data_IF_389564451939
#
_entry.id   IF_389564451939
#
_cell.length_a   1.000
_cell.length_b   1.000
_cell.length_c   1.000
_cell.angle_alpha   90.00
_cell.angle_beta   90.00
_cell.angle_gamma   90.00
#
_symmetry.space_group_name_H-M   'P 1'
#
loop_
_entity.id
_entity.type
_entity.pdbx_description
1 polymer ?
#
# COMPACT_ATOMS: atom_id res chain seq x y z
N UNK A 1 -4.22 -9.30 11.54
CA UNK A 1 -4.74 -8.03 12.00
C UNK A 1 -5.92 -7.65 11.31
N UNK A 2 -6.43 -8.36 10.04
CA UNK A 2 -7.99 -8.06 9.12
C UNK A 2 -8.63 -9.51 9.06
N UNK A 3 -9.26 -9.58 9.92
CA UNK A 3 -9.94 -11.02 10.09
C UNK A 3 -11.50 -10.94 8.97
N UNK A 4 -11.65 -10.36 8.39
CA UNK A 4 -13.12 -10.36 7.55
C UNK A 4 -12.53 -10.01 6.14
N UNK A 5 -11.58 -10.29 5.36
CA UNK A 5 -10.87 -10.77 4.32
C UNK A 5 -9.78 -11.84 3.98
N UNK A 6 -9.62 -12.38 3.45
CA UNK A 6 -7.89 -13.69 3.34
C UNK A 6 -7.49 -12.82 2.14
N UNK A 7 -6.41 -13.61 2.20
CA UNK A 7 -5.32 -12.59 0.94
C UNK A 7 -5.83 -13.05 -0.27
N UNK A 8 -6.56 -14.44 -0.37
CA UNK A 8 -6.83 -14.32 -2.09
C UNK A 8 -8.42 -13.52 -2.28
N UNK A 9 -9.09 -13.01 -1.54
CA UNK A 9 -10.30 -12.55 -1.87
C UNK A 9 -9.42 -10.94 -2.40
N UNK A 10 -8.15 -10.30 -2.09
CA UNK A 10 -7.78 -9.34 -2.43
C UNK A 10 -7.13 -10.08 -4.03
N UNK A 11 -6.10 -10.42 -4.11
CA UNK A 11 -6.12 -10.87 -5.34
C UNK A 11 -7.43 -10.91 -6.58
N UNK A 12 -8.45 -11.95 -5.93
CA UNK A 12 -9.35 -11.71 -6.60
C UNK A 12 -9.80 -10.43 -7.21
N UNK A 13 -10.08 -9.52 -5.66
CA UNK A 13 -10.32 -7.97 -6.33
C UNK A 13 -9.15 -7.23 -7.28
N UNK A 14 -8.09 -7.42 -7.50
CA UNK A 14 -7.11 -6.82 -8.31
C UNK A 14 -7.53 -7.48 -9.30
N UNK A 15 -7.68 -9.10 -9.90
CA UNK A 15 -8.26 -9.63 -11.12
C UNK A 15 -9.51 -9.07 -11.11
N UNK A 16 -10.45 -8.77 -10.47
CA UNK A 16 -11.61 -7.60 -11.10
C UNK A 16 -11.54 -6.61 -11.60
N UNK A 17 -11.21 -6.12 -10.50
CA UNK A 17 -10.32 -4.70 -11.42
C UNK A 17 -9.76 -4.75 -12.43
N UNK A 18 -8.60 -6.13 -13.29
CA UNK A 18 -8.21 -6.00 -14.53
C UNK A 18 -9.12 -6.11 -15.59
N UNK A 19 -10.45 -6.78 -15.10
CA UNK A 19 -11.25 -6.53 -16.57
C UNK A 19 -12.08 -5.19 -16.57
N UNK A 20 -11.69 -4.13 -16.25
CA UNK A 20 -12.07 -2.46 -16.18
C UNK A 20 -10.90 -2.18 -16.81
N UNK A 21 -11.28 -0.31 -17.40
CA UNK A 21 -9.86 0.38 -17.55
C UNK A 21 -9.73 0.83 -16.14
N UNK A 22 -9.67 0.59 -15.02
CA UNK A 22 -9.04 1.08 -13.88
C UNK A 22 -8.15 0.85 -13.63
N UNK A 23 -6.89 1.72 -13.35
CA UNK A 23 -6.06 1.51 -13.12
C UNK A 23 -5.66 0.56 -11.73
N UNK A 24 -4.56 -0.20 -11.54
CA UNK A 24 -4.04 -1.00 -10.30
C UNK A 24 -2.89 -0.17 -9.09
N UNK A 25 -3.14 0.13 -8.10
CA UNK A 25 -2.61 0.54 -7.25
C UNK A 25 -2.43 -0.72 -6.15
N UNK A 26 -1.28 -1.49 -5.58
CA UNK A 26 -1.55 -2.50 -4.89
C UNK A 26 0.43 -2.70 -4.50
N UNK A 27 0.38 -3.19 -3.38
CA UNK A 27 1.32 -3.15 -2.69
C UNK A 27 1.33 -3.35 -1.20
N UNK A 28 1.91 -3.08 -0.46
CA UNK A 28 2.43 -3.60 1.26
C UNK A 28 3.18 -2.52 1.76
N UNK A 29 2.87 -3.59 3.27
CA UNK A 29 2.93 -2.49 4.76
C UNK A 29 4.11 -3.35 4.76
N UNK A 30 5.54 -2.89 5.25
CA UNK A 30 6.14 -3.93 5.99
C UNK A 30 6.54 -3.52 7.32
N UNK A 31 7.13 -4.42 8.07
CA UNK A 31 7.39 -4.06 9.63
C UNK A 31 6.05 -4.41 10.65
N UNK A 32 5.37 -5.35 9.83
CA UNK A 32 4.05 -5.80 10.29
C UNK A 32 4.10 -7.28 11.41
N UNK A 33 5.82 -7.53 11.56
CA UNK A 33 6.06 -9.38 12.00
C UNK A 33 6.40 -9.87 11.12
N UNK A 34 5.85 -9.63 9.76
CA UNK A 34 6.34 -10.42 8.82
C UNK A 34 8.52 -10.61 8.07
N UNK A 35 8.81 -11.85 8.01
CA UNK A 35 9.72 -12.00 7.80
C UNK A 35 10.13 -11.76 5.77
N UNK A 36 11.44 -11.72 5.54
CA UNK A 36 11.95 -11.68 4.34
C UNK A 36 11.35 -12.89 3.11
N UNK A 37 10.75 -13.87 3.72
CA UNK A 37 10.49 -14.59 2.71
C UNK A 37 8.85 -14.10 2.27
N UNK A 38 7.91 -13.52 3.58
CA UNK A 38 6.57 -13.11 3.29
C UNK A 38 7.25 -11.93 2.53
N UNK A 39 7.79 -11.12 2.28
CA UNK A 39 8.54 -9.86 1.61
C UNK A 39 8.50 -10.05 0.22
N UNK A 40 9.39 -11.39 -0.21
CA UNK A 40 9.73 -11.99 -1.63
C UNK A 40 8.64 -12.66 -2.32
N UNK A 41 7.33 -13.30 -1.14
CA UNK A 41 6.26 -13.77 -1.52
C UNK A 41 5.66 -12.62 -2.25
N UNK A 42 4.85 -11.38 -1.41
CA UNK A 42 4.42 -9.89 -1.86
C UNK A 42 4.78 -9.82 -2.95
N UNK A 43 6.08 -9.65 -3.21
CA UNK A 43 6.35 -9.44 -4.71
C UNK A 43 6.58 -10.41 -5.96
N UNK A 44 6.57 -11.44 -5.50
CA UNK A 44 6.16 -12.69 -6.52
C UNK A 44 4.97 -12.82 -6.97
N UNK A 45 4.02 -12.63 -5.59
CA UNK A 45 2.80 -12.05 -6.49
C UNK A 45 2.34 -11.40 -6.98
N UNK A 46 2.87 -10.07 -6.94
CA UNK A 46 2.78 -9.25 -7.40
C UNK A 46 3.00 -8.78 -9.03
N UNK A 47 4.60 -9.57 -9.25
CA UNK A 47 5.13 -9.76 -10.12
C UNK A 47 4.51 -10.65 -11.25
N UNK A 48 3.94 -11.42 -10.65
CA UNK A 48 2.75 -12.41 -11.89
C UNK A 48 1.57 -12.26 -12.12
N UNK A 49 1.19 -11.21 -11.93
CA UNK A 49 0.35 -10.51 -12.34
C UNK A 49 0.30 -10.50 -14.07
N UNK A 50 -0.38 -10.34 -14.76
CA UNK A 50 -0.63 -10.08 -16.33
C UNK A 50 -1.98 -9.23 -16.31
N UNK A 51 -1.87 -7.55 -16.70
CA UNK A 51 -0.57 -6.45 -16.35
C UNK A 51 -0.02 -6.58 -14.90
N UNK A 52 0.73 -6.34 -14.91
CA UNK A 52 1.77 -5.57 -13.67
C UNK A 52 0.82 -4.86 -13.03
N UNK A 53 0.81 -4.35 -11.58
CA UNK A 53 0.48 -3.08 -11.71
C UNK A 53 1.10 -1.87 -11.84
N UNK A 54 0.29 -0.99 -12.35
CA UNK A 54 0.68 0.50 -12.65
C UNK A 54 1.08 1.32 -11.47
N UNK A 55 1.23 0.81 -9.84
CA UNK A 55 1.40 1.29 -9.00
C UNK A 55 1.69 0.86 -7.98
N UNK A 56 2.96 0.42 -7.66
CA UNK A 56 3.09 -0.66 -6.36
C UNK A 56 3.35 0.39 -5.05
N UNK A 57 2.78 0.78 -3.77
CA UNK A 57 3.15 1.75 -2.78
C UNK A 57 3.91 0.65 -1.92
N UNK A 58 5.14 1.35 -1.21
CA UNK A 58 5.80 0.37 -0.43
C UNK A 58 5.73 1.48 0.64
N UNK A 59 5.19 1.02 1.92
CA UNK A 59 5.09 1.76 3.22
C UNK A 59 5.75 1.05 3.97
N UNK A 60 6.73 1.53 5.10
CA UNK A 60 6.57 1.44 6.77
C UNK A 60 5.74 1.94 7.95
N UNK A 61 5.64 0.39 8.29
CA UNK A 61 4.51 0.61 9.71
C UNK A 61 4.69 1.79 10.45
N UNK A 62 3.96 2.72 10.56
CA UNK A 62 4.02 3.43 11.61
C UNK A 62 3.21 3.00 12.80
N UNK A 63 3.91 2.65 14.01
CA UNK A 63 3.26 2.26 15.02
C UNK A 63 2.47 3.29 15.48
N UNK A 64 1.27 2.89 16.12
CA UNK A 64 -0.19 3.91 16.88
C UNK A 64 -0.45 3.35 18.04
N UNK A 65 -0.49 4.30 19.20
CA UNK A 65 -1.18 3.97 20.18
C UNK A 65 -2.39 3.32 20.39
N UNK A 66 -2.62 2.49 20.79
CA UNK A 66 -4.42 1.89 21.02
C UNK A 66 -4.21 1.15 19.71
N UNK A 67 -3.80 0.52 18.83
CA UNK A 67 -3.65 -0.25 18.10
C UNK A 67 -2.85 -2.08 18.63
N UNK A 68 -2.82 -2.73 17.89
CA UNK A 68 -2.68 -4.12 18.18
C UNK A 68 -1.38 -4.22 17.73
N UNK A 69 -0.25 -2.98 17.14
CA UNK A 69 0.89 -2.97 16.90
C UNK A 69 1.36 -1.37 17.28
N UNK A 70 1.00 -1.09 18.22
CA UNK A 70 1.61 -0.08 18.78
C UNK A 70 3.11 -0.14 19.16
N UNK A 71 3.96 -1.60 19.69
CA UNK A 71 4.72 -1.73 20.28
C UNK A 71 5.63 -2.38 19.34
N UNK A 72 5.29 -2.03 18.12
CA UNK A 72 6.43 -2.51 16.97
C UNK A 72 7.63 -1.37 16.80
N UNK A 73 8.60 -1.89 16.46
CA UNK A 73 9.66 -1.20 16.63
C UNK A 73 9.85 -0.41 15.00
N UNK A 74 10.04 0.75 15.12
CA UNK A 74 10.29 1.35 13.48
C UNK A 74 11.22 0.47 12.27
N UNK A 75 11.02 0.32 11.26
CA UNK A 75 11.65 -0.40 10.04
C UNK A 75 13.10 0.17 9.58
N UNK A 76 13.78 -0.64 10.00
CA UNK A 76 14.94 0.09 9.52
C UNK A 76 15.24 0.50 8.09
N UNK A 77 16.02 1.59 8.06
CA UNK A 77 15.88 2.25 6.67
C UNK A 77 16.61 1.27 5.44
N UNK A 78 17.54 0.32 6.03
CA UNK A 78 18.35 -0.82 4.70
C UNK A 78 17.06 -1.75 4.92
N UNK A 79 16.21 -1.96 5.50
CA UNK A 79 14.87 -2.64 4.82
C UNK A 79 14.06 -2.13 3.86
N UNK A 80 13.55 -0.48 4.13
CA UNK A 80 12.77 -0.26 3.35
C UNK A 80 13.70 0.10 1.80
N UNK A 81 14.94 0.05 1.91
CA UNK A 81 15.94 0.61 0.80
C UNK A 81 16.21 -1.12 -0.17
N UNK A 82 15.93 -2.18 0.63
CA UNK A 82 16.10 -3.17 -0.18
C UNK A 82 14.56 -3.40 -0.54
N UNK A 83 13.49 -3.18 0.18
CA UNK A 83 12.66 -3.57 -0.75
C UNK A 83 12.08 -2.67 -1.58
N UNK A 84 12.55 -1.54 -1.65
CA UNK A 84 12.61 -0.45 -2.65
C UNK A 84 13.17 -1.04 -4.21
N UNK A 85 14.33 -1.43 -3.61
CA UNK A 85 15.53 -1.81 -4.94
C UNK A 85 14.83 -3.17 -5.79
N UNK A 86 14.39 -4.13 -4.75
CA UNK A 86 13.69 -5.55 -5.37
C UNK A 86 12.71 -5.19 -6.21
N UNK A 87 11.79 -4.50 -5.33
CA UNK A 87 10.30 -4.16 -6.01
C UNK A 87 10.72 -3.12 -7.42
N UNK A 88 11.80 -2.30 -7.49
CA UNK A 88 11.96 -1.95 -8.91
C UNK A 88 12.74 -2.72 -9.69
N UNK A 89 13.38 -4.28 -9.50
CA UNK A 89 14.08 -5.08 -10.39
C UNK A 89 12.97 -6.31 -10.86
N UNK A 90 12.00 -6.56 -9.98
CA UNK A 90 10.72 -7.13 -10.32
C UNK A 90 9.31 -6.34 -10.98
N UNK A 91 9.32 -5.55 -10.49
CA UNK A 91 8.21 -4.77 -11.42
C UNK A 91 8.73 -3.21 -12.17
N UNK A 92 9.47 -3.59 -13.48
CA UNK A 92 10.79 -2.35 -13.64
C UNK A 92 9.67 -1.81 -14.13
N UNK A 93 8.50 -1.33 -14.99
CA UNK A 93 7.76 -0.85 -15.29
C UNK A 93 6.41 0.09 -14.36
N UNK A 94 6.27 -0.59 -13.49
CA UNK A 94 5.62 -0.12 -12.42
C UNK A 94 5.83 1.05 -11.75
N UNK A 95 4.79 2.15 -11.13
CA UNK A 95 5.34 3.56 -10.43
C UNK A 95 5.36 2.44 -8.88
N UNK A 96 6.75 2.51 -8.78
CA UNK A 96 7.36 2.17 -7.00
C UNK A 96 7.03 3.92 -6.51
N UNK A 97 6.28 3.33 -5.44
CA UNK A 97 5.74 4.62 -4.28
C UNK A 97 6.17 4.38 -2.99
N UNK A 98 7.52 5.44 -2.40
CA UNK A 98 6.91 5.33 -1.45
C UNK A 98 6.19 6.33 -0.73
N UNK A 99 6.11 5.75 0.22
CA UNK A 99 4.48 6.11 0.88
C UNK A 99 4.32 6.25 2.31
N UNK A 100 4.05 5.60 3.07
CA UNK A 100 3.73 5.68 4.85
C UNK A 100 4.92 5.83 5.02
N UNK A 101 5.61 6.07 6.44
CA UNK A 101 6.50 6.12 7.47
C UNK A 101 7.68 6.79 6.90
N UNK A 102 7.55 8.07 5.83
CA UNK A 102 7.99 8.56 5.15
C UNK A 102 8.71 9.88 6.22
N UNK A 103 7.94 10.66 7.33
CA UNK A 103 8.35 11.25 8.43
C UNK A 103 9.49 10.39 9.37
N UNK A 104 9.52 9.31 9.24
CA UNK A 104 9.82 8.52 10.31
C UNK A 104 11.67 8.29 10.01
N UNK A 105 11.83 8.15 8.32
CA UNK A 105 13.30 7.82 7.84
C UNK A 105 14.11 9.60 7.70
N UNK A 106 14.99 9.49 7.64
CA UNK A 106 16.21 10.45 7.61
C UNK A 106 16.04 11.15 6.21
N UNK A 107 16.63 11.93 5.76
CA UNK A 107 16.32 12.72 4.27
C UNK A 107 17.55 11.92 3.71
N UNK A 108 18.49 11.37 3.74
CA UNK A 108 19.40 10.28 3.18
C UNK A 108 18.52 9.37 3.26
N UNK A 109 18.08 8.31 3.99
CA UNK A 109 17.65 7.08 3.73
C UNK A 109 16.07 7.72 2.27
N UNK A 110 15.80 8.71 2.61
CA UNK A 110 15.00 8.78 1.66
C UNK A 110 15.40 8.95 0.05
N UNK A 111 16.32 9.53 0.02
CA UNK A 111 17.08 10.18 -1.25
C UNK A 111 17.88 8.89 -1.53
N UNK A 112 18.28 7.81 -0.99
CA UNK A 112 18.76 6.78 -1.07
C UNK A 112 17.46 5.86 -1.70
N UNK A 113 16.39 5.69 -1.27
CA UNK A 113 15.49 5.02 -1.93
C UNK A 113 14.82 5.48 -3.15
N UNK A 114 14.94 6.67 -3.68
CA UNK A 114 15.01 7.18 -4.85
C UNK A 114 15.87 7.04 -5.96
N UNK A 115 17.68 6.73 -5.64
CA UNK A 115 18.11 6.08 -6.12
C UNK A 115 18.36 4.42 -6.38
N UNK A 116 17.39 3.97 -5.74
CA UNK A 116 17.49 2.35 -5.31
C UNK A 116 16.24 2.41 -6.84
N UNK A 117 15.26 2.60 -6.72
CA UNK A 117 13.86 2.77 -7.56
C UNK A 117 12.88 3.30 -7.32
N UNK A 118 12.58 3.98 -6.44
CA UNK A 118 11.50 4.57 -5.55
C UNK A 118 11.76 5.87 -7.44
N UNK A 119 10.30 5.82 -7.46
CA UNK A 119 10.00 7.26 -8.74
C UNK A 119 8.53 7.70 -8.24
N UNK A 120 7.56 7.77 -6.98
CA UNK A 120 6.76 8.21 -6.65
C UNK A 120 6.87 8.36 -5.71
N UNK A 121 5.93 9.40 -5.22
CA UNK A 121 5.64 9.73 -3.95
C UNK A 121 4.23 10.69 -3.65
N UNK A 122 3.25 9.98 -2.51
CA UNK A 122 2.29 11.05 -2.05
C UNK A 122 2.87 12.33 -0.99
N UNK A 123 2.07 13.05 -2.45
CA UNK A 123 2.18 14.53 -2.16
C UNK A 123 1.00 15.14 -1.47
N UNK A 124 0.77 16.16 -0.11
CA UNK A 124 0.27 16.48 0.09
C UNK A 124 0.44 16.18 2.23
N UNK A 125 -0.33 16.68 2.53
CA UNK A 125 -0.07 17.29 4.75
C UNK A 125 0.19 15.74 5.09
N UNK A 126 -1.17 14.80 4.93
CA UNK A 126 -1.47 13.89 5.51
C UNK A 126 -2.04 12.60 4.05
N UNK A 127 -1.09 11.69 4.91
CA UNK A 127 -1.56 10.32 4.12
C UNK A 127 -2.29 9.89 4.68
N UNK A 128 -4.33 9.65 4.58
CA UNK A 128 -5.26 9.02 5.79
C UNK A 128 -5.07 9.66 6.94
N UNK A 129 -4.21 8.98 7.94
CA UNK A 129 -4.49 9.35 9.29
C UNK A 129 -3.37 9.60 9.89
N UNK A 130 -1.69 9.47 9.37
CA UNK A 130 -0.64 9.49 9.53
C UNK A 130 0.05 10.91 8.61
N UNK A 131 0.61 11.65 9.39
CA UNK A 131 1.41 12.99 9.02
C UNK A 131 2.11 12.42 7.40
N UNK A 132 2.01 13.40 7.12
CA UNK A 132 3.13 12.83 5.78
C UNK A 132 4.40 14.21 5.34
N UNK A 133 5.21 14.14 4.91
CA UNK A 133 6.53 15.49 4.81
C UNK A 133 5.81 16.82 4.07
N UNK A 134 6.16 17.71 4.42
CA UNK A 134 5.39 18.74 3.60
C UNK A 134 5.79 18.86 2.66
N UNK A 135 5.20 19.36 1.42
CA UNK A 135 5.43 19.71 0.27
C UNK A 135 6.90 20.45 -0.66
N UNK A 136 6.92 21.41 0.58
CA UNK A 136 8.47 22.03 0.40
C UNK A 136 9.45 21.33 0.45
N UNK A 137 9.84 20.69 1.63
CA UNK A 137 10.68 19.74 1.87
C UNK A 137 10.74 18.90 0.39
N UNK A 138 9.86 18.30 0.54
CA UNK A 138 10.04 17.18 -1.12
C UNK A 138 10.96 17.96 -1.97
N UNK A 139 10.11 19.16 -2.38
CA UNK A 139 10.85 20.06 -3.55
C UNK A 139 12.12 20.64 -3.30
N UNK A 140 12.42 20.32 -2.06
CA UNK A 140 13.57 20.75 -1.78
C UNK A 140 14.58 19.62 -1.84
N UNK A 141 14.12 18.47 -1.61
CA UNK A 141 14.84 17.53 -1.43
C UNK A 141 15.18 16.92 -2.81
N UNK A 142 14.09 16.79 -3.78
CA UNK A 142 14.37 16.63 -5.33
C UNK A 142 15.48 17.79 -5.59
N UNK A 143 14.79 19.12 -6.20
CA UNK A 143 16.40 19.89 -6.33
C UNK A 143 17.91 19.79 -5.62
N UNK A 144 17.87 18.82 -4.82
CA UNK A 144 19.28 18.57 -3.75
C UNK A 144 19.44 17.21 -4.89
N UNK A 145 18.63 16.69 -5.16
CA UNK A 145 18.97 15.26 -5.76
C UNK A 145 18.70 15.24 -7.39
N UNK A 146 18.57 17.12 -7.90
CA UNK A 146 18.54 17.07 -9.26
C UNK A 146 17.89 16.40 -9.88
N UNK A 147 16.30 15.90 -8.91
CA UNK A 147 15.43 15.54 -9.73
C UNK A 147 14.21 16.90 -10.08
N UNK A 148 13.33 16.36 -10.70
CA UNK A 148 12.09 17.19 -11.40
C UNK A 148 10.63 16.10 -11.23
N UNK A 149 10.01 16.61 -10.64
CA UNK A 149 8.32 16.03 -10.63
C UNK A 149 7.74 16.16 -11.90
N UNK A 150 7.42 14.83 -11.97
CA UNK A 150 6.49 14.52 -13.79
C UNK A 150 5.84 16.09 -13.15
N UNK A 151 5.35 16.71 -14.87
CA UNK A 151 3.62 17.15 -15.13
C UNK A 151 2.71 16.12 -14.47
N UNK A 152 1.49 16.82 -13.83
CA UNK A 152 0.34 16.18 -13.75
C UNK A 152 -0.29 15.81 -15.08
N UNK A 153 -0.94 14.37 -15.35
CA UNK A 153 -1.83 14.33 -16.78
C UNK A 153 -2.38 15.50 -16.85
N UNK A 154 -1.68 16.03 -18.92
CA UNK A 154 -3.12 17.08 -18.27
C UNK A 154 -3.85 16.46 -19.72
N UNK A 155 -3.68 15.32 -20.02
CA UNK A 155 -4.83 14.98 -21.19
C UNK A 155 -6.03 14.30 -19.89
N UNK A 156 -6.93 15.67 -20.02
CA UNK A 156 -8.31 15.09 -19.72
C UNK A 156 -8.19 13.53 -20.49
N UNK A 157 -8.40 12.28 -19.59
CA UNK A 157 -8.86 10.85 -20.50
C UNK A 157 -10.23 11.28 -19.79
N UNK A 158 -10.71 11.83 -21.75
CA UNK A 158 -12.12 11.95 -21.65
C UNK A 158 -12.63 10.63 -20.91
N UNK A 159 -13.66 10.37 -19.96
CA UNK A 159 -14.32 9.45 -19.74
C UNK A 159 -14.95 8.68 -20.67
N UNK A 160 -14.22 7.45 -21.68
CA UNK A 160 -15.02 6.93 -22.49
C UNK A 160 -16.26 6.48 -21.78
N UNK A 161 -17.46 7.14 -22.29
CA UNK A 161 -18.67 6.44 -21.52
C UNK A 161 -18.67 4.87 -22.05
N UNK A 162 -18.49 4.27 -21.38
CA UNK A 162 -18.50 2.87 -21.29
C UNK A 162 -20.24 2.87 -21.20
N UNK A 163 -20.84 3.17 -22.18
CA UNK A 163 -22.41 2.84 -21.62
C UNK A 163 -22.42 1.15 -21.59
N UNK A 164 -22.44 1.24 -20.55
CA UNK A 164 -22.75 -0.13 -19.42
C UNK A 164 -23.95 -0.57 -20.21
N UNK A 165 -23.91 -1.60 -20.87
CA UNK A 165 -25.02 -2.40 -21.22
C UNK A 165 -25.63 -2.79 -20.36
N UNK A 166 -26.67 -2.33 -19.71
CA UNK A 166 -27.55 -2.95 -18.79
C UNK A 166 -28.30 -4.00 -18.96
N UNK A 167 -28.05 -4.79 -19.98
CA UNK A 167 -28.50 -6.25 -19.87
C UNK A 167 -27.81 -7.13 -19.41
N UNK A 168 -26.35 -6.65 -18.96
CA UNK A 168 -25.80 -8.11 -18.66
C UNK A 168 -25.78 -7.69 -17.18
N UNK A 169 -26.19 -6.80 -16.32
CA UNK A 169 -26.18 -6.78 -15.09
C UNK A 169 -27.33 -7.14 -14.22
N UNK A 170 -28.55 -7.09 -15.21
CA UNK A 170 -29.93 -7.97 -15.14
C UNK A 170 -29.92 -9.13 -14.75
N UNK A 171 -28.71 -9.77 -15.58
CA UNK A 171 -28.63 -11.57 -15.26
C UNK A 171 -27.99 -12.10 -13.50
N UNK A 172 -27.76 -10.65 -12.92
CA UNK A 172 -26.65 -11.11 -11.59
C UNK A 172 -27.60 -11.48 -10.04
N UNK A 173 -29.06 -11.73 -10.66
CA UNK A 173 -29.94 -11.32 -9.41
C UNK A 173 -29.78 -10.02 -8.75
N UNK A 174 -30.41 -9.93 -7.92
CA UNK A 174 -30.59 -8.42 -6.44
C UNK A 174 -28.82 -8.26 -5.84
N UNK A 175 -28.88 -7.03 -6.37
CA UNK A 175 -27.45 -6.57 -5.81
C UNK A 175 -27.32 -7.50 -4.21
N UNK A 176 -26.25 -8.16 -3.88
CA UNK A 176 -26.06 -8.41 -2.72
C UNK A 176 -25.69 -7.29 -1.95
N UNK A 177 -26.99 -6.66 -1.02
CA UNK A 177 -26.67 -5.20 -0.06
C UNK A 177 -25.77 -5.75 1.28
N UNK A 178 -24.53 -5.40 0.68
CA UNK A 178 -23.41 -5.70 1.87
C UNK A 178 -24.44 -5.15 2.91
N UNK A 179 -24.88 -5.87 3.83
CA UNK A 179 -25.20 -5.39 5.21
C UNK A 179 -23.16 -5.32 6.45
N UNK A 180 -23.06 -4.60 7.02
CA UNK A 180 -21.78 -4.53 7.54
C UNK A 180 -22.33 -5.75 8.71
N UNK A 181 -21.50 -6.57 8.87
CA UNK A 181 -21.34 -7.50 9.56
C UNK A 181 -21.35 -6.99 11.27
N UNK A 182 -22.76 -6.88 11.81
CA UNK A 182 -23.26 -7.09 13.03
C UNK A 182 -22.00 -7.65 14.47
N UNK A 183 -20.79 -7.86 13.77
CA UNK A 183 -19.81 -8.12 14.63
C UNK A 183 -19.03 -7.30 15.58
N UNK A 184 -19.81 -6.92 16.36
CA UNK A 184 -19.23 -6.10 17.61
C UNK A 184 -18.11 -7.49 17.96
N UNK A 185 -17.23 -7.13 17.60
CA UNK A 185 -15.80 -7.30 18.51
C UNK A 185 -15.96 -6.97 19.91
N UNK A 186 -15.93 -7.64 20.45
CA UNK A 186 -15.92 -7.25 21.85
C UNK A 186 -13.91 -6.98 22.07
N UNK A 187 -13.62 -6.46 22.11
CA UNK A 187 -12.14 -5.74 22.86
C UNK A 187 -11.88 -6.25 24.35
N UNK A 188 -12.79 -6.94 24.74
CA UNK A 188 -12.90 -7.94 26.15
C UNK A 188 -12.09 -9.05 25.74
N UNK A 189 -12.96 -9.70 24.84
CA UNK A 189 -12.06 -11.30 24.99
C UNK A 189 -10.40 -11.29 24.46
N UNK A 190 -9.85 -10.69 23.28
CA UNK A 190 -8.90 -10.81 22.80
C UNK A 190 -7.68 -10.57 24.55
N UNK A 191 -7.95 -9.19 25.49
CA UNK A 191 -6.86 -8.92 26.07
C UNK A 191 -7.31 -10.06 27.10
N UNK A 192 -7.77 -10.69 27.70
CA UNK A 192 -8.37 -11.30 28.56
C UNK A 192 -7.62 -12.86 28.19
N UNK A 193 -7.75 -13.16 26.80
CA UNK A 193 -6.69 -14.24 26.45
C UNK A 193 -4.97 -14.23 26.48
N UNK A 194 -4.20 -13.07 26.25
CA UNK A 194 -3.08 -12.79 26.27
C UNK A 194 -3.07 -12.49 28.00
N UNK A 195 -3.75 -12.23 28.75
CA UNK A 195 -3.37 -12.18 29.84
C UNK A 195 -3.57 -13.59 30.66
N UNK A 196 -3.74 -14.86 30.06
CA UNK A 196 -3.76 -16.39 30.95
C UNK A 196 -2.69 -17.16 30.35
N UNK A 197 -1.87 -16.73 28.83
CA UNK A 197 -0.73 -17.25 28.87
C UNK A 197 1.13 -16.71 29.69
N UNK A 198 0.14 -15.50 30.28
CA UNK A 198 1.65 -15.17 30.96
C UNK A 198 2.02 -15.63 32.15
N UNK A 199 1.72 -16.73 32.93
CA UNK A 199 1.55 -17.08 34.12
C UNK A 199 2.01 -18.72 34.06
N UNK A 200 3.50 -18.59 33.60
CA UNK A 200 4.31 -19.77 34.01
C UNK A 200 5.66 -19.08 34.54
#
# INVERSE_FOLDING_TARGET
VISTRGYQDRLDTIGNVRKTNVTVCSGGIIGMGENIEDRAGMLVALSTLDPQPESTPINALVAVEGTPLEDEKPVEIWDMIRMVATTRIVLPETQVRLSAGRTQMSREGQAMCFFTGANSIFAGDKLLTTPNPDVNEDMKMFELLGMKPQKPFTKKVQPQTVEAKDSEFESLGEKPKWTRPEHKIERNEVAKQKGKELKV
#
